data_IF_623972359844
#
_entry.id   IF_623972359844
#
_cell.length_a   1.000
_cell.length_b   1.000
_cell.length_c   1.000
_cell.angle_alpha   90.00
_cell.angle_beta   90.00
_cell.angle_gamma   90.00
#
_symmetry.space_group_name_H-M   'P 1'
#
loop_
_entity.id
_entity.type
_entity.pdbx_description
1 polymer ?
#
# COMPACT_ATOMS: atom_id res chain seq x y z
N UNK A 1 -58.24 43.83 59.67
CA UNK A 1 -58.17 42.89 58.94
C UNK A 1 -58.61 42.18 57.88
N UNK A 2 -59.21 42.66 56.80
CA UNK A 2 -60.26 41.76 56.20
C UNK A 2 -58.89 40.81 55.32
N UNK A 3 -58.80 39.95 55.40
CA UNK A 3 -58.37 38.63 54.28
C UNK A 3 -59.13 38.87 53.28
N UNK A 4 -58.65 39.02 51.93
CA UNK A 4 -59.06 38.37 50.49
C UNK A 4 -58.75 37.39 50.33
N UNK A 5 -59.59 36.56 50.39
CA UNK A 5 -59.39 35.38 49.93
C UNK A 5 -58.94 35.06 48.38
N UNK A 6 -58.33 34.37 47.79
CA UNK A 6 -57.51 34.35 46.57
C UNK A 6 -58.16 33.02 46.27
N UNK A 7 -59.43 33.05 45.22
CA UNK A 7 -59.68 31.99 44.77
C UNK A 7 -58.79 31.19 43.47
N UNK A 8 -58.92 29.69 44.22
CA UNK A 8 -57.34 29.26 43.67
C UNK A 8 -58.05 28.71 42.03
N UNK A 9 -59.37 28.80 41.46
CA UNK A 9 -59.45 28.03 40.42
C UNK A 9 -58.98 28.92 39.38
N UNK A 10 -59.33 30.51 39.74
CA UNK A 10 -58.90 31.90 38.84
C UNK A 10 -57.23 31.78 38.22
N UNK A 11 -56.45 31.50 39.49
CA UNK A 11 -54.85 31.06 38.60
C UNK A 11 -54.95 29.81 37.91
N UNK A 12 -55.24 28.68 38.08
CA UNK A 12 -55.44 27.33 37.08
C UNK A 12 -55.67 27.80 36.10
N UNK A 13 -56.82 28.46 35.67
CA UNK A 13 -57.38 29.11 34.53
C UNK A 13 -56.46 29.58 33.79
N UNK A 14 -55.92 30.88 34.36
CA UNK A 14 -54.69 31.79 33.82
C UNK A 14 -53.54 30.56 33.25
N UNK A 15 -53.14 29.75 34.08
CA UNK A 15 -52.05 29.08 33.51
C UNK A 15 -52.18 27.84 32.62
N UNK A 16 -53.70 27.21 32.34
CA UNK A 16 -53.57 27.05 31.58
C UNK A 16 -53.80 27.93 29.98
N UNK A 17 -54.56 28.70 30.08
CA UNK A 17 -54.82 29.39 28.50
C UNK A 17 -53.11 29.82 28.34
N UNK A 18 -52.08 29.99 29.21
CA UNK A 18 -50.74 30.44 28.68
C UNK A 18 -50.14 29.28 28.66
N UNK A 19 -50.52 28.20 28.89
CA UNK A 19 -49.62 26.95 28.42
C UNK A 19 -50.45 27.04 27.11
N UNK A 20 -51.58 26.91 27.24
CA UNK A 20 -52.08 26.95 25.48
C UNK A 20 -52.13 27.56 24.23
N UNK A 21 -51.95 28.69 24.98
CA UNK A 21 -51.24 29.88 23.89
C UNK A 21 -49.76 30.15 23.60
N UNK A 22 -48.50 29.20 24.14
CA UNK A 22 -47.27 28.86 24.29
C UNK A 22 -47.22 28.00 23.34
N UNK A 23 -48.26 26.92 23.81
CA UNK A 23 -48.16 25.17 22.75
C UNK A 23 -48.51 26.04 21.35
N UNK A 24 -49.58 27.20 21.29
CA UNK A 24 -49.85 27.04 19.47
C UNK A 24 -49.03 28.07 19.06
N UNK A 25 -48.57 28.96 19.48
CA UNK A 25 -46.83 29.27 19.46
C UNK A 25 -45.72 29.02 19.34
N UNK A 26 -45.68 27.95 19.40
CA UNK A 26 -44.45 26.85 19.55
C UNK A 26 -44.98 25.89 18.23
N UNK A 27 -46.53 25.53 18.19
CA UNK A 27 -46.69 24.49 17.20
C UNK A 27 -46.60 25.66 15.38
N UNK A 28 -47.25 26.90 15.82
CA UNK A 28 -47.32 27.81 14.63
C UNK A 28 -45.61 27.97 14.46
N UNK A 29 -44.72 28.26 15.23
CA UNK A 29 -43.57 28.41 14.74
C UNK A 29 -42.21 27.32 14.67
N UNK A 30 -42.88 26.21 14.66
CA UNK A 30 -42.54 24.78 14.21
C UNK A 30 -43.15 24.76 12.80
N UNK A 31 -43.75 24.76 12.45
CA UNK A 31 -44.97 24.70 10.77
C UNK A 31 -44.01 25.68 9.79
N UNK A 32 -43.91 26.98 10.65
CA UNK A 32 -43.32 27.92 9.76
C UNK A 32 -41.32 27.31 9.46
N UNK A 33 -40.76 27.05 10.46
CA UNK A 33 -39.40 26.01 10.08
C UNK A 33 -39.53 25.09 9.42
N UNK A 34 -40.28 24.64 9.11
CA UNK A 34 -40.37 23.23 8.38
C UNK A 34 -40.15 23.78 6.70
N UNK A 35 -41.57 24.50 6.40
CA UNK A 35 -41.70 25.29 4.91
C UNK A 35 -40.28 26.31 4.98
N UNK A 36 -39.35 26.94 5.61
CA UNK A 36 -37.86 27.53 4.70
C UNK A 36 -37.20 26.28 4.93
N UNK A 37 -37.27 24.74 5.25
CA UNK A 37 -36.56 24.16 5.25
C UNK A 37 -36.21 23.47 3.67
N UNK A 38 -37.54 22.98 2.86
CA UNK A 38 -37.98 22.99 1.69
C UNK A 38 -37.49 24.09 0.49
N UNK A 39 -37.69 25.13 0.69
CA UNK A 39 -37.36 26.33 -0.07
C UNK A 39 -35.29 26.14 0.29
N UNK A 40 -35.35 26.18 0.58
CA UNK A 40 -33.40 26.74 1.06
C UNK A 40 -33.06 25.37 0.11
N UNK A 41 -33.64 23.83 -0.19
CA UNK A 41 -33.22 22.64 -0.37
C UNK A 41 -33.11 22.87 -2.22
N UNK A 42 -34.44 24.02 -2.63
CA UNK A 42 -34.46 23.89 -3.70
C UNK A 42 -33.84 24.82 -4.41
N UNK A 43 -33.35 26.27 -3.78
CA UNK A 43 -32.33 27.24 -3.55
C UNK A 43 -31.10 26.43 -4.21
N UNK A 44 -30.54 25.53 -3.19
CA UNK A 44 -29.29 24.83 -3.46
C UNK A 44 -29.11 23.92 -4.24
N UNK A 45 -30.18 23.11 -5.02
CA UNK A 45 -30.14 22.25 -5.78
C UNK A 45 -30.33 22.76 -7.57
N UNK A 46 -30.47 24.25 -7.62
CA UNK A 46 -31.09 25.31 -8.43
C UNK A 46 -29.36 25.52 -8.88
N UNK A 47 -28.75 26.01 -7.76
CA UNK A 47 -27.27 26.42 -8.14
C UNK A 47 -26.42 25.21 -8.26
N UNK A 48 -26.04 24.03 -7.83
CA UNK A 48 -25.51 23.04 -8.43
C UNK A 48 -26.05 22.74 -9.73
N UNK A 49 -26.98 22.44 -10.39
CA UNK A 49 -27.41 22.25 -11.58
C UNK A 49 -26.96 23.67 -12.59
N UNK A 50 -26.68 24.81 -11.87
CA UNK A 50 -26.35 26.21 -12.96
C UNK A 50 -24.60 25.56 -12.92
N UNK A 51 -24.11 25.49 -12.15
CA UNK A 51 -22.65 24.95 -11.37
C UNK A 51 -22.05 23.77 -12.13
N UNK A 52 -22.97 22.76 -12.63
CA UNK A 52 -22.98 21.40 -13.68
C UNK A 52 -22.71 22.52 -14.96
N UNK A 53 -24.16 23.14 -15.22
CA UNK A 53 -23.93 23.34 -15.94
C UNK A 53 -22.42 24.28 -17.46
N UNK A 54 -22.05 25.10 -15.89
CA UNK A 54 -21.02 25.77 -16.18
C UNK A 54 -19.50 25.10 -16.23
N UNK A 55 -19.22 24.06 -15.64
CA UNK A 55 -18.41 23.09 -15.93
C UNK A 55 -18.46 22.21 -16.94
N UNK A 56 -19.75 21.89 -17.53
CA UNK A 56 -20.22 21.20 -19.37
C UNK A 56 -19.42 22.24 -20.30
N UNK A 57 -20.03 23.55 -19.86
CA UNK A 57 -19.69 24.53 -20.98
C UNK A 57 -18.64 24.93 -20.92
N UNK A 58 -17.43 24.80 -20.01
CA UNK A 58 -16.18 24.81 -19.44
C UNK A 58 -15.62 23.48 -20.38
N UNK A 59 -15.69 23.06 -20.56
CA UNK A 59 -15.02 21.55 -20.78
C UNK A 59 -15.34 21.61 -22.86
N UNK A 60 -16.75 21.88 -22.49
CA UNK A 60 -17.25 22.30 -24.27
C UNK A 60 -15.90 23.17 -25.10
N UNK A 61 -15.96 24.16 -23.91
CA UNK A 61 -14.89 25.26 -25.03
C UNK A 61 -13.52 24.93 -24.93
N UNK A 62 -13.23 23.84 -23.63
CA UNK A 62 -11.84 23.44 -24.39
C UNK A 62 -11.61 22.42 -24.94
N UNK A 63 -12.56 21.50 -25.66
CA UNK A 63 -12.85 20.58 -26.44
C UNK A 63 -12.66 21.73 -27.82
N UNK A 64 -13.49 22.29 -28.04
CA UNK A 64 -13.19 22.96 -29.26
C UNK A 64 -12.13 23.84 -29.93
N UNK A 65 -11.34 24.00 -28.54
CA UNK A 65 -9.64 25.03 -28.35
C UNK A 65 -8.85 24.06 -28.66
N UNK A 66 -9.11 23.00 -28.69
CA UNK A 66 -7.98 21.91 -28.63
C UNK A 66 -7.53 22.18 -30.58
N UNK A 67 -6.20 22.77 -31.05
CA UNK A 67 -6.16 22.93 -32.30
C UNK A 67 -5.72 21.53 -33.30
N UNK A 68 -6.80 20.58 -33.72
CA UNK A 68 -5.88 19.51 -34.75
C UNK A 68 -4.48 19.55 -35.10
N UNK A 69 -3.66 18.85 -34.67
CA UNK A 69 -2.67 18.68 -35.39
C UNK A 69 -2.45 18.56 -36.70
N UNK A 70 -2.22 19.87 -37.12
CA UNK A 70 -1.87 20.21 -38.65
C UNK A 70 -0.05 19.32 -38.86
N UNK A 71 -0.45 18.22 -40.14
CA UNK A 71 0.75 18.17 -40.75
C UNK A 71 1.34 18.87 -41.65
N UNK A 72 2.68 18.54 -41.28
CA UNK A 72 3.75 19.47 -42.39
C UNK A 72 3.90 20.86 -42.30
N UNK A 73 5.41 20.78 -41.84
CA UNK A 73 6.60 21.02 -42.16
C UNK A 73 7.84 21.34 -41.47
N UNK A 74 9.04 20.43 -41.29
CA UNK A 74 9.97 20.79 -39.97
C UNK A 74 11.09 20.95 -41.65
N UNK A 75 11.59 22.27 -41.41
CA UNK A 75 13.09 22.82 -41.99
C UNK A 75 14.23 21.97 -41.59
N UNK A 76 14.60 21.46 -42.64
CA UNK A 76 16.23 20.55 -42.48
C UNK A 76 17.24 21.37 -42.44
N UNK A 77 17.99 21.64 -41.96
CA UNK A 77 19.18 22.41 -41.68
C UNK A 77 20.47 21.33 -42.27
N UNK A 78 21.43 21.89 -42.59
CA UNK A 78 22.71 21.32 -43.17
C UNK A 78 23.62 20.09 -42.01
N UNK A 79 24.35 19.13 -43.01
CA UNK A 79 25.36 18.53 -42.17
C UNK A 79 25.46 16.88 -41.62
N UNK A 80 26.08 16.22 -42.72
CA UNK A 80 27.32 14.77 -42.57
C UNK A 80 26.66 13.98 -41.40
N UNK A 81 25.88 13.04 -41.82
CA UNK A 81 25.98 11.80 -41.91
C UNK A 81 25.27 10.55 -41.88
N UNK A 82 25.20 10.82 -43.87
CA UNK A 82 24.32 10.83 -44.64
C UNK A 82 24.61 8.80 -45.45
N UNK A 83 24.68 7.79 -44.40
CA UNK A 83 25.36 6.90 -45.76
C UNK A 83 24.30 5.81 -45.04
N UNK A 84 23.50 5.55 -43.88
CA UNK A 84 22.54 4.57 -43.39
C UNK A 84 21.26 4.90 -43.24
N UNK A 85 21.20 6.03 -42.93
CA UNK A 85 19.28 6.59 -42.93
C UNK A 85 18.91 6.91 -44.05
N UNK A 86 19.70 7.43 -45.09
CA UNK A 86 19.25 7.62 -46.33
C UNK A 86 18.78 6.27 -46.94
N UNK A 87 19.43 4.85 -46.72
CA UNK A 87 19.00 3.58 -46.71
C UNK A 87 17.60 2.91 -46.67
N UNK A 88 17.18 3.71 -45.50
CA UNK A 88 15.88 2.75 -44.90
C UNK A 88 15.02 3.98 -45.74
N UNK A 89 15.16 5.22 -45.91
CA UNK A 89 14.10 5.79 -46.52
C UNK A 89 14.09 5.66 -48.08
N UNK A 90 14.88 5.48 -48.49
CA UNK A 90 15.08 5.00 -50.19
C UNK A 90 14.34 3.36 -50.10
N UNK A 91 14.53 2.30 -49.16
CA UNK A 91 13.99 1.15 -49.19
C UNK A 91 12.25 1.16 -48.45
N UNK A 92 11.85 1.65 -48.07
CA UNK A 92 10.74 2.07 -47.32
C UNK A 92 9.61 3.06 -48.46
N UNK A 93 10.53 3.66 -49.24
CA UNK A 93 9.41 4.11 -50.39
C UNK A 93 9.37 3.69 -51.55
N UNK A 94 10.26 2.55 -52.25
CA UNK A 94 10.30 1.58 -53.14
C UNK A 94 10.01 0.33 -52.65
N UNK A 95 10.05 0.10 -51.62
CA UNK A 95 9.78 -1.71 -51.36
C UNK A 95 8.37 -1.68 -50.48
N UNK A 96 7.88 -0.65 -49.95
CA UNK A 96 6.51 -0.84 -48.64
C UNK A 96 5.52 -1.40 -49.80
N UNK A 97 5.39 -1.96 -51.07
CA UNK A 97 4.23 -2.10 -51.98
C UNK A 97 4.54 -3.98 -52.09
N UNK A 98 5.46 -4.63 -51.15
CA UNK A 98 5.53 -5.86 -51.42
C UNK A 98 5.39 -6.33 -50.02
N UNK A 99 5.24 -7.66 -49.95
CA UNK A 99 5.34 -8.83 -48.65
C UNK A 99 6.92 -9.09 -48.24
N UNK A 100 7.47 -7.94 -48.19
CA UNK A 100 8.86 -7.54 -47.44
C UNK A 100 8.93 -6.44 -46.48
N UNK A 101 10.01 -7.47 -45.67
CA UNK A 101 9.88 -6.15 -44.13
C UNK A 101 11.67 -5.64 -44.58
N UNK A 102 11.35 -4.10 -44.56
CA UNK A 102 12.87 -3.22 -44.45
C UNK A 102 13.55 -3.94 -43.40
N UNK A 103 13.37 -4.33 -42.13
CA UNK A 103 14.01 -4.73 -40.71
C UNK A 103 14.80 -5.83 -41.06
N UNK A 104 14.06 -7.15 -41.06
CA UNK A 104 14.82 -8.44 -41.67
C UNK A 104 15.00 -8.46 -43.23
N UNK A 105 14.96 -7.77 -44.08
CA UNK A 105 15.47 -7.97 -44.95
C UNK A 105 15.02 -9.15 -45.88
N UNK A 106 13.78 -9.83 -45.67
CA UNK A 106 13.28 -10.67 -46.28
C UNK A 106 11.79 -10.81 -46.47
N UNK A 107 10.96 -11.93 -46.72
CA UNK A 107 9.51 -11.79 -46.61
C UNK A 107 8.99 -11.94 -45.25
N UNK A 108 7.87 -10.74 -45.47
CA UNK A 108 6.81 -10.51 -44.06
C UNK A 108 6.24 -11.72 -44.00
N UNK A 109 6.78 -12.69 -43.26
CA UNK A 109 5.92 -13.97 -42.58
C UNK A 109 4.73 -13.52 -41.64
N UNK A 110 3.58 -13.35 -42.20
CA UNK A 110 2.05 -12.63 -41.27
C UNK A 110 2.62 -13.64 -39.65
N UNK A 111 3.39 -14.41 -39.13
CA UNK A 111 3.53 -15.20 -38.34
C UNK A 111 4.63 -14.88 -37.26
N UNK A 112 5.14 -13.01 -37.26
CA UNK A 112 6.07 -12.49 -36.55
C UNK A 112 5.43 -11.91 -35.12
N UNK A 113 3.98 -11.13 -35.21
CA UNK A 113 3.46 -11.01 -34.46
C UNK A 113 2.30 -12.25 -33.47
N UNK A 114 2.30 -12.49 -32.64
CA UNK A 114 0.72 -13.24 -32.27
C UNK A 114 -0.57 -11.87 -31.72
N UNK A 115 -1.26 -12.32 -32.84
CA UNK A 115 -2.80 -11.57 -32.51
C UNK A 115 -2.15 -10.56 -31.42
N UNK A 116 -2.72 -11.26 -30.13
CA UNK A 116 -2.42 -11.02 -28.57
C UNK A 116 -1.26 -10.01 -28.45
N UNK A 117 -0.47 -10.32 -28.72
CA UNK A 117 1.01 -8.99 -28.15
C UNK A 117 0.10 -7.90 -28.21
N UNK A 118 0.51 -6.90 -27.05
CA UNK A 118 0.13 -5.99 -26.84
C UNK A 118 -1.48 -5.01 -26.45
N UNK A 119 -2.51 -6.63 -26.52
CA UNK A 119 -3.75 -6.07 -26.07
C UNK A 119 -3.86 -6.74 -24.59
N UNK A 120 -4.19 -6.26 -23.48
CA UNK A 120 -4.86 -6.61 -22.00
C UNK A 120 -5.48 -7.43 -22.05
N UNK A 121 -5.35 -9.12 -21.64
CA UNK A 121 -6.23 -9.64 -21.63
C UNK A 121 -7.08 -9.57 -20.38
N UNK A 122 -8.06 -10.01 -20.21
CA UNK A 122 -9.45 -10.61 -19.77
C UNK A 122 -8.79 -10.79 -18.21
N UNK A 123 -7.59 -11.63 -18.46
CA UNK A 123 -6.77 -12.74 -17.38
C UNK A 123 -6.03 -11.73 -16.24
N UNK A 124 -5.20 -10.85 -17.19
CA UNK A 124 -4.52 -9.41 -16.62
C UNK A 124 -4.69 -8.81 -15.98
N UNK A 125 -6.17 -7.99 -16.71
CA UNK A 125 -6.92 -6.81 -15.78
C UNK A 125 -7.72 -7.08 -14.61
N UNK A 126 -8.26 -8.56 -14.55
CA UNK A 126 -9.02 -9.70 -13.74
C UNK A 126 -7.96 -9.54 -12.47
N UNK A 127 -6.69 -10.07 -12.75
CA UNK A 127 -5.55 -10.11 -11.69
C UNK A 127 -5.03 -8.69 -11.16
N UNK A 128 -5.05 -7.50 -11.86
CA UNK A 128 -4.95 -6.52 -11.56
C UNK A 128 -6.14 -6.04 -10.52
N UNK A 129 -6.75 -6.15 -10.30
CA UNK A 129 -8.51 -5.64 -10.14
C UNK A 129 -8.44 -6.61 -8.89
N UNK A 130 -8.56 -7.79 -8.90
CA UNK A 130 -8.22 -8.52 -7.42
C UNK A 130 -6.53 -8.34 -6.48
N UNK A 131 -5.53 -7.72 -6.95
CA UNK A 131 -4.37 -7.14 -6.31
C UNK A 131 -5.49 -6.05 -5.68
N UNK A 132 -6.09 -5.12 -6.44
CA UNK A 132 -6.12 -3.53 -5.92
C UNK A 132 -7.43 -3.45 -4.83
N UNK A 133 -8.08 -4.74 -5.22
CA UNK A 133 -9.08 -4.89 -4.29
C UNK A 133 -8.63 -5.41 -2.06
N UNK A 134 -7.39 -6.55 -2.54
CA UNK A 134 -7.26 -6.98 -1.58
C UNK A 134 -5.79 -5.87 -0.79
N UNK A 135 -5.91 -5.00 -1.53
CA UNK A 135 -5.18 -3.89 -0.80
C UNK A 135 -6.22 -2.72 0.04
N UNK A 136 -7.11 -2.52 -0.72
CA UNK A 136 -8.09 -1.85 -0.24
C UNK A 136 -8.94 -2.26 1.19
N UNK A 137 -8.74 -3.75 1.06
CA UNK A 137 -9.82 -4.25 1.99
C UNK A 137 -8.41 -4.09 3.10
N UNK A 138 -7.19 -4.40 3.13
CA UNK A 138 -6.26 -4.51 4.03
C UNK A 138 -6.00 -3.09 4.41
N UNK A 139 -6.19 -1.77 3.75
CA UNK A 139 -6.60 -0.56 4.15
C UNK A 139 -7.56 -0.47 4.94
N UNK A 140 -8.67 -0.57 4.06
CA UNK A 140 -9.93 -0.80 5.38
C UNK A 140 -10.00 -1.44 6.80
N UNK A 141 -9.25 -2.09 6.34
CA UNK A 141 -9.27 -2.77 8.25
C UNK A 141 -8.79 -2.35 8.86
N UNK A 142 -7.46 -1.52 8.21
CA UNK A 142 -6.61 -0.77 9.66
C UNK A 142 -7.62 0.17 9.71
N UNK A 143 -8.29 0.75 8.78
CA UNK A 143 -8.84 2.11 9.07
C UNK A 143 -10.05 1.91 10.23
N UNK A 144 -10.56 0.74 9.96
CA UNK A 144 -11.71 0.30 10.68
C UNK A 144 -11.44 -0.04 12.20
N UNK A 145 -10.14 -0.69 12.41
CA UNK A 145 -10.06 -1.00 13.66
C UNK A 145 -10.07 -0.06 15.17
N UNK A 146 -11.10 -0.06 15.81
CA UNK A 146 -11.61 0.90 16.42
C UNK A 146 -10.26 1.63 17.14
N UNK A 147 -10.49 3.22 16.50
CA UNK A 147 -9.78 4.08 17.75
C UNK A 147 -9.31 3.86 19.11
N UNK A 148 -8.35 2.86 20.05
CA UNK A 148 -8.10 2.80 20.56
C UNK A 148 -7.78 4.31 21.58
N UNK A 149 -9.12 4.76 22.44
CA UNK A 149 -9.09 5.58 23.15
C UNK A 149 -7.99 5.90 24.29
N UNK A 150 -7.39 4.91 24.48
CA UNK A 150 -5.91 4.92 25.64
C UNK A 150 -4.78 5.28 24.72
N UNK A 151 -4.08 5.27 23.38
CA UNK A 151 -3.69 5.54 23.23
C UNK A 151 -3.34 7.19 22.44
N UNK A 152 -4.91 7.80 22.71
CA UNK A 152 -5.42 8.97 22.41
C UNK A 152 -5.55 9.84 23.63
N UNK A 153 -4.72 9.49 25.05
CA UNK A 153 -4.99 10.14 26.04
C UNK A 153 -3.52 10.76 26.12
N UNK A 154 -4.02 12.33 27.24
CA UNK A 154 -2.41 12.66 27.35
C UNK A 154 -1.21 12.12 27.53
N UNK A 155 -0.42 12.13 26.89
CA UNK A 155 0.74 11.63 27.55
C UNK A 155 1.54 11.98 28.69
N UNK A 156 2.48 11.36 29.10
CA UNK A 156 2.98 11.59 30.49
C UNK A 156 3.81 12.94 30.16
N UNK A 157 4.54 13.46 30.89
CA UNK A 157 5.12 15.15 30.55
C UNK A 157 6.74 14.72 30.02
N UNK A 158 7.05 13.62 30.63
CA UNK A 158 8.53 12.90 30.42
C UNK A 158 8.59 12.43 28.97
N UNK A 159 7.52 12.14 27.75
CA UNK A 159 7.22 11.27 26.84
C UNK A 159 8.56 11.87 25.84
N UNK A 160 7.98 12.91 25.22
CA UNK A 160 9.52 13.80 24.36
C UNK A 160 10.34 13.33 24.92
N UNK A 161 11.01 13.59 26.15
CA UNK A 161 12.35 13.69 26.57
C UNK A 161 12.75 12.37 26.50
N UNK A 162 12.04 11.29 26.73
CA UNK A 162 12.24 9.94 26.69
C UNK A 162 12.77 9.74 25.05
N UNK A 163 11.74 9.87 24.07
CA UNK A 163 12.27 9.76 22.63
C UNK A 163 13.13 10.31 22.12
N UNK A 164 13.15 12.01 22.68
CA UNK A 164 14.74 12.69 22.37
C UNK A 164 15.77 12.20 23.24
N UNK A 165 16.01 11.09 24.33
CA UNK A 165 16.71 10.29 25.13
C UNK A 165 17.14 9.10 23.71
N UNK A 166 16.44 8.60 23.58
CA UNK A 166 15.83 7.27 23.23
C UNK A 166 16.72 7.34 21.28
N UNK A 167 16.73 8.43 20.87
CA UNK A 167 17.07 8.81 19.69
C UNK A 167 18.77 8.81 19.53
N UNK A 168 19.48 9.69 21.06
CA UNK A 168 20.93 9.93 21.21
C UNK A 168 21.20 8.95 21.38
N UNK A 169 20.67 7.92 22.32
CA UNK A 169 20.81 6.67 22.92
C UNK A 169 21.15 5.89 21.65
N UNK A 170 20.33 6.01 20.50
CA UNK A 170 20.58 4.23 19.29
C UNK A 170 22.07 4.58 18.87
N UNK A 171 22.59 5.74 18.86
CA UNK A 171 24.18 5.65 18.03
C UNK A 171 24.88 5.11 19.66
N UNK A 172 24.58 5.40 20.56
CA UNK A 172 25.51 4.86 21.61
C UNK A 172 25.40 3.62 21.90
N UNK A 173 23.72 2.92 22.43
CA UNK A 173 24.12 1.45 22.45
C UNK A 173 24.38 0.53 20.99
N UNK A 174 24.22 0.84 19.93
CA UNK A 174 24.90 0.52 18.76
C UNK A 174 26.64 -0.20 19.00
N UNK A 175 27.34 0.99 19.68
CA UNK A 175 29.16 1.15 19.87
C UNK A 175 29.05 0.51 21.29
N UNK A 176 28.01 0.61 22.17
CA UNK A 176 27.94 -0.42 23.59
C UNK A 176 27.85 -1.94 23.57
N UNK A 177 26.75 -2.25 22.45
CA UNK A 177 26.16 -3.52 21.93
C UNK A 177 27.70 -4.05 21.26
N UNK A 178 28.58 -3.46 20.44
CA UNK A 178 30.09 -3.63 19.98
C UNK A 178 30.85 -3.96 20.86
N UNK A 179 30.81 -2.78 21.79
CA UNK A 179 31.56 -3.46 22.75
C UNK A 179 31.79 -4.13 24.21
N UNK A 180 30.95 -4.70 24.26
CA UNK A 180 30.14 -6.19 24.96
C UNK A 180 30.67 -6.95 24.18
N UNK A 181 30.10 -7.10 22.83
CA UNK A 181 30.82 -8.01 22.10
C UNK A 181 32.43 -8.64 21.77
N UNK A 182 33.29 -7.38 21.62
CA UNK A 182 34.54 -7.28 21.71
C UNK A 182 34.99 -7.82 22.61
N UNK A 183 34.46 -8.07 24.31
CA UNK A 183 34.61 -7.81 25.84
C UNK A 183 34.20 -9.33 25.96
N UNK A 184 33.53 -10.11 25.39
CA UNK A 184 32.82 -10.93 25.45
C UNK A 184 33.42 -11.81 24.23
N UNK A 185 34.01 -11.75 23.13
CA UNK A 185 35.10 -12.53 22.52
C UNK A 185 36.20 -12.67 23.34
N UNK A 186 36.53 -11.23 23.56
CA UNK A 186 37.97 -11.51 24.60
C UNK A 186 38.08 -12.26 25.83
N UNK A 187 37.18 -12.46 26.56
CA UNK A 187 36.69 -13.47 27.89
C UNK A 187 36.91 -14.71 27.37
N UNK A 188 36.08 -14.83 25.91
CA UNK A 188 35.48 -16.49 25.92
C UNK A 188 37.26 -16.84 25.32
N UNK A 189 37.94 -15.93 24.57
CA UNK A 189 39.55 -16.08 24.24
C UNK A 189 40.47 -16.43 25.27
N UNK A 190 40.56 -15.72 26.18
CA UNK A 190 41.33 -15.73 27.16
C UNK A 190 40.85 -17.21 27.90
N UNK A 191 39.38 -17.51 27.88
CA UNK A 191 39.23 -18.62 29.01
C UNK A 191 39.33 -19.81 28.27
N UNK A 192 39.19 -19.92 27.22
CA UNK A 192 40.17 -21.26 26.16
C UNK A 192 41.31 -21.12 25.80
N UNK A 193 41.77 -20.30 26.11
CA UNK A 193 43.60 -20.01 26.27
C UNK A 193 44.04 -20.59 27.45
N UNK A 194 43.38 -20.28 28.56
CA UNK A 194 43.91 -20.76 29.83
C UNK A 194 43.15 -22.02 30.33
N UNK A 195 42.25 -22.51 29.24
CA UNK A 195 42.04 -24.15 29.38
C UNK A 195 42.62 -24.89 28.77
N UNK A 196 43.50 -24.44 27.28
CA UNK A 196 44.27 -24.77 26.61
C UNK A 196 45.52 -25.04 27.27
N UNK A 197 46.47 -23.88 27.80
CA UNK A 197 47.29 -23.73 28.60
C UNK A 197 47.47 -24.90 30.11
N UNK A 198 45.95 -25.24 30.61
CA UNK A 198 45.94 -26.16 31.34
C UNK A 198 45.80 -27.60 31.41
N UNK A 199 45.37 -27.72 29.89
CA UNK A 199 44.96 -29.07 29.30
C UNK A 199 46.66 -29.43 28.80
N UNK A 200 47.71 -28.77 28.74
CA UNK A 200 48.98 -28.57 27.80
C UNK A 200 49.82 -29.08 29.02
N UNK A 201 49.54 -28.00 30.36
CA UNK A 201 50.02 -28.82 31.78
C UNK A 201 49.63 -29.97 32.65
N UNK A 202 48.68 -30.60 31.78
CA UNK A 202 48.34 -31.89 32.12
C UNK A 202 48.35 -33.27 31.80
N UNK A 203 49.12 -32.91 30.50
CA UNK A 203 49.59 -34.30 30.11
C UNK A 203 48.88 -35.22 29.50
N UNK A 204 47.43 -34.56 29.06
CA UNK A 204 46.45 -35.30 27.85
C UNK A 204 46.88 -35.03 26.97
N UNK A 205 47.54 -36.44 26.08
CA UNK A 205 48.11 -36.54 24.40
C UNK A 205 46.78 -36.19 23.30
N UNK A 206 47.35 -35.86 22.15
CA UNK A 206 46.95 -35.76 20.77
C UNK A 206 45.42 -36.85 20.93
N UNK A 207 44.37 -35.72 21.23
CA UNK A 207 42.56 -35.55 20.72
C UNK A 207 42.14 -34.80 20.69
N UNK A 208 41.83 -34.78 19.05
CA UNK A 208 40.51 -33.86 18.09
C UNK A 208 39.75 -32.91 18.85
N UNK A 209 39.17 -31.52 18.83
CA UNK A 209 37.98 -31.17 18.62
C UNK A 209 37.01 -30.64 19.95
N UNK A 210 37.16 -29.57 19.70
CA UNK A 210 36.43 -28.67 20.07
C UNK A 210 36.37 -27.44 19.81
N UNK A 211 35.86 -27.69 17.86
CA UNK A 211 35.88 -25.92 17.36
C UNK A 211 33.94 -25.65 17.46
N UNK A 212 33.86 -24.89 18.75
CA UNK A 212 32.45 -24.48 18.46
C UNK A 212 32.08 -23.48 17.68
N UNK A 213 31.62 -23.44 16.31
CA UNK A 213 31.48 -22.71 15.64
C UNK A 213 30.54 -23.83 14.41
N UNK A 214 29.60 -24.20 14.61
CA UNK A 214 28.60 -24.94 13.86
C UNK A 214 29.50 -25.10 12.72
N UNK A 215 29.81 -26.51 12.92
CA UNK A 215 30.56 -27.20 11.73
C UNK A 215 29.69 -26.83 10.22
N UNK A 216 30.07 -26.49 9.42
CA UNK A 216 29.64 -26.73 8.04
C UNK A 216 29.80 -28.20 7.55
N UNK A 217 30.28 -28.72 8.24
CA UNK A 217 30.20 -30.16 7.52
C UNK A 217 29.09 -31.09 8.02
N UNK A 218 28.64 -30.62 9.48
CA UNK A 218 27.55 -31.25 10.51
C UNK A 218 25.70 -30.93 9.27
N UNK A 219 26.23 -29.60 9.05
CA UNK A 219 24.65 -29.21 7.90
C UNK A 219 24.87 -29.65 6.47
N UNK A 220 25.92 -30.18 5.99
CA UNK A 220 26.33 -30.86 4.71
C UNK A 220 25.67 -32.52 5.32
N UNK A 221 26.31 -33.12 5.81
CA UNK A 221 26.18 -34.23 6.59
C UNK A 221 24.30 -34.42 6.66
N UNK A 222 23.74 -32.90 7.27
CA UNK A 222 22.22 -32.88 7.70
C UNK A 222 21.54 -32.57 6.54
N UNK A 223 21.89 -32.74 5.80
CA UNK A 223 21.70 -32.44 4.18
C UNK A 223 21.12 -33.56 3.62
N UNK A 224 22.33 -34.44 3.49
CA UNK A 224 22.24 -35.46 2.73
C UNK A 224 21.53 -36.42 3.17
N UNK A 225 21.75 -36.48 4.96
CA UNK A 225 20.22 -37.37 5.27
C UNK A 225 19.13 -36.87 5.30
N UNK A 226 18.68 -35.37 5.13
CA UNK A 226 17.48 -35.46 4.74
C UNK A 226 17.05 -35.76 3.26
N UNK A 227 18.24 -35.66 2.09
CA UNK A 227 17.81 -36.24 0.89
C UNK A 227 17.43 -37.70 0.77
N UNK A 228 18.19 -38.48 1.80
CA UNK A 228 18.05 -39.34 1.82
C UNK A 228 16.45 -40.24 2.30
N UNK A 229 16.11 -39.54 3.42
CA UNK A 229 15.03 -39.87 4.03
C UNK A 229 13.56 -39.45 3.18
N UNK A 230 13.90 -38.13 2.49
CA UNK A 230 12.80 -37.77 1.39
C UNK A 230 12.83 -38.81 0.14
N UNK A 231 14.13 -39.50 -0.52
CA UNK A 231 13.49 -40.49 -1.32
C UNK A 231 13.39 -41.94 -0.64
N UNK A 232 13.62 -42.17 0.51
CA UNK A 232 13.31 -43.43 0.94
C UNK A 232 11.36 -43.50 1.02
N UNK A 233 11.19 -42.42 1.76
CA UNK A 233 9.68 -41.99 2.00
C UNK A 233 9.02 -41.81 0.40
N UNK A 234 9.67 -41.32 -0.55
CA UNK A 234 9.27 -41.22 -2.07
C UNK A 234 8.83 -42.90 -2.59
N UNK A 235 9.78 -43.57 -1.87
CA UNK A 235 10.11 -45.05 -2.41
C UNK A 235 8.62 -45.80 -1.87
N UNK A 236 8.66 -45.34 -0.30
CA UNK A 236 7.17 -46.13 0.43
C UNK A 236 5.85 -45.40 0.21
N UNK A 237 5.89 -44.63 -0.69
CA UNK A 237 4.76 -43.66 -1.41
C UNK A 237 4.52 -44.65 -2.49
N UNK A 238 5.53 -44.66 -3.03
CA UNK A 238 5.04 -45.61 -4.18
C UNK A 238 4.07 -46.77 -3.96
N UNK A 239 4.79 -47.62 -3.66
CA UNK A 239 4.83 -49.31 -3.03
C UNK A 239 3.37 -48.79 -2.39
N UNK A 240 2.86 -47.81 -1.22
CA UNK A 240 1.44 -47.95 -0.97
C UNK A 240 0.51 -47.48 -1.84
N UNK A 241 0.64 -46.39 -2.99
CA UNK A 241 -0.13 -46.08 -4.27
C UNK A 241 0.02 -47.63 -5.15
N UNK A 242 0.74 -48.69 -5.23
CA UNK A 242 1.11 -49.90 -6.13
C UNK A 242 -0.09 -50.69 -5.51
N UNK A 243 -0.13 -50.36 -3.83
CA UNK A 243 -1.38 -52.15 -2.72
C UNK A 243 -2.46 -50.82 -2.83
N UNK A 244 -2.88 -49.62 -3.27
CA UNK A 244 -3.97 -49.47 -3.28
C UNK A 244 -4.99 -49.00 -4.60
N UNK A 245 -4.85 -49.70 -5.46
CA UNK A 245 -4.63 -49.52 -7.13
C UNK A 245 -5.23 -51.26 -6.95
#
# INVERSE_FOLDING_TARGET
MMQTETDPEALDVGRQIITRCKLLYYNFSFLLSENNSMASTHTTLDAAATERKARLAKLAALKRKQPEPDSSEQDFSKQDGAKEEMSKDVASRFLSGRNYDPETRGPKLGFEHVPIEGQTTLEEQAAKIAISTEQAAKEDEEADKPIDLFKLQPKNPNWDLKRDLDEKMKIVNVRTQNAIARLVRERIQNAQREAREKNMASGGGDGDGQEVGMDGGALVEGIHLRERDEAEEERREREEDDEME
#
